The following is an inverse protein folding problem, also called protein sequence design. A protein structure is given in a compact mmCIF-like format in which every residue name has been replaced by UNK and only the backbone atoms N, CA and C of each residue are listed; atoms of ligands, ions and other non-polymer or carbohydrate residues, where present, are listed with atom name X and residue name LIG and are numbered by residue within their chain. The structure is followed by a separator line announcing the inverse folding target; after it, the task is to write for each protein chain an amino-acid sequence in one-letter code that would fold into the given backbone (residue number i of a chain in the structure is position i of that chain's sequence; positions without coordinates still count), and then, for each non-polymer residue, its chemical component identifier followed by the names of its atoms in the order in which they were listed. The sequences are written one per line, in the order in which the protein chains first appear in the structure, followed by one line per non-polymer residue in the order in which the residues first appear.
data_IF_779810162668
#
_entry.id   IF_779810162668
#
_cell.length_a   1.000
_cell.length_b   1.000
_cell.length_c   1.000
_cell.angle_alpha   90.00
_cell.angle_beta   90.00
_cell.angle_gamma   90.00
#
_symmetry.space_group_name_H-M   'P 1'
#
loop_
_entity.id
_entity.type
_entity.pdbx_description
1 polymer ?
#
# COMPACT_ATOMS: atom_id res chain seq x y z
N UNK A 1 1.37 -2.38 2.38
CA UNK A 1 1.63 -2.63 0.62
C UNK A 1 0.63 -2.23 0.14
N UNK A 2 -0.24 -1.84 0.08
CA UNK A 2 -1.29 -0.92 -0.63
C UNK A 2 -0.99 0.70 -0.19
N UNK A 3 -0.14 1.14 0.15
CA UNK A 3 -0.01 2.70 0.58
C UNK A 3 1.16 2.60 -0.13
N UNK A 4 2.56 1.62 -0.72
CA UNK A 4 3.72 1.98 -1.13
C UNK A 4 2.63 1.97 -2.70
N UNK A 5 2.26 1.05 -3.11
CA UNK A 5 1.54 1.25 -3.95
C UNK A 5 0.89 1.91 -4.00
N UNK A 6 -0.21 2.76 -3.81
CA UNK A 6 -1.23 3.79 -4.01
C UNK A 6 0.33 5.38 -4.47
N UNK A 7 1.26 5.30 -3.36
CA UNK A 7 2.37 6.33 -3.76
C UNK A 7 2.93 6.25 -5.07
N UNK A 8 3.33 5.17 -5.28
CA UNK A 8 4.00 4.84 -6.52
C UNK A 8 3.25 5.52 -7.88
N UNK A 9 1.88 5.52 -7.92
CA UNK A 9 0.87 6.24 -9.08
C UNK A 9 0.46 7.92 -8.68
N UNK A 10 1.05 8.20 -7.50
CA UNK A 10 0.79 9.78 -7.00
C UNK A 10 -1.16 9.54 -6.56
N UNK A 11 -1.49 8.18 -5.86
CA UNK A 11 -2.62 8.43 -5.44
C UNK A 11 -2.39 8.85 -3.96
N UNK A 12 -2.25 10.32 -3.84
CA UNK A 12 -1.91 10.53 -2.19
C UNK A 12 -3.45 10.65 -1.55
N UNK A 13 -4.73 10.69 -1.73
CA UNK A 13 -5.65 10.77 -1.06
C UNK A 13 -6.08 9.32 -0.83
N UNK A 14 -6.08 8.19 -1.74
CA UNK A 14 -6.01 7.08 -1.28
C UNK A 14 -4.78 6.34 -0.61
N UNK A 15 -3.38 6.78 -0.63
CA UNK A 15 -2.49 6.24 -0.24
C UNK A 15 -2.63 6.44 1.64
N UNK A 16 -3.36 7.66 1.96
CA UNK A 16 -3.65 8.40 2.94
C UNK A 16 -5.02 7.34 3.61
N UNK A 17 -5.75 6.63 2.91
CA UNK A 17 -7.04 6.39 3.25
C UNK A 17 -5.91 4.66 3.45
N UNK A 18 -5.24 4.42 2.84
CA UNK A 18 -4.59 2.74 3.31
C UNK A 18 -3.84 2.93 4.02
N UNK A 19 -3.13 4.26 4.59
CA UNK A 19 -2.74 4.79 5.61
C UNK A 19 -3.60 4.20 6.83
N UNK A 20 -4.66 4.85 7.26
CA UNK A 20 -5.34 4.89 7.87
C UNK A 20 -6.14 3.89 8.49
N UNK A 21 -6.21 2.81 7.36
CA UNK A 21 -6.55 1.11 7.14
C UNK A 21 -5.70 0.68 8.26
N UNK A 22 -4.54 0.57 7.57
CA UNK A 22 -3.43 -0.34 8.03
C UNK A 22 -3.12 0.06 9.48
N UNK A 23 -3.02 1.14 9.98
CA UNK A 23 -3.04 1.76 11.54
C UNK A 23 -4.11 0.98 12.57
N UNK A 24 -5.24 1.08 11.63
CA UNK A 24 -6.62 0.61 12.22
C UNK A 24 -6.37 -1.48 12.62
N UNK A 25 -6.06 -1.65 11.58
CA UNK A 25 -5.45 -2.93 11.20
C UNK A 25 -4.17 -3.57 12.03
N UNK A 26 -3.55 -2.85 12.60
CA UNK A 26 -2.44 -2.77 13.53
C UNK A 26 -3.12 -2.36 14.97
N UNK A 27 -3.49 -2.18 14.98
CA UNK A 27 -4.33 -1.57 16.94
C UNK A 27 -5.46 -2.85 16.97
N UNK A 28 -6.06 -3.75 15.65
CA UNK A 28 -7.01 -4.58 15.89
C UNK A 28 -5.67 -6.00 16.49
N UNK A 29 -4.36 -6.28 15.81
CA UNK A 29 -3.65 -7.06 16.44
C UNK A 29 -2.97 -6.91 17.29
N UNK A 30 -2.44 -5.46 17.45
CA UNK A 30 -2.37 -5.50 19.08
C UNK A 30 -3.32 -6.11 19.97
N UNK A 31 -4.63 -5.40 20.23
CA UNK A 31 -6.12 -6.10 20.85
C UNK A 31 -5.86 -7.69 20.72
N UNK A 32 -5.82 -8.25 19.56
CA UNK A 32 -5.98 -9.88 19.72
C UNK A 32 -4.28 -10.49 20.08
N UNK A 33 -3.54 -10.03 19.67
CA UNK A 33 -2.17 -10.48 20.06
C UNK A 33 -0.91 -10.25 21.37
N UNK A 34 -1.51 -8.91 21.57
CA UNK A 34 -0.59 -7.98 22.96
C UNK A 34 0.77 -7.59 22.33
N UNK A 35 0.71 -7.51 21.02
CA UNK A 35 2.13 -7.71 19.95
C UNK A 35 2.05 -6.37 19.23
N UNK A 36 2.72 -5.08 19.50
CA UNK A 36 2.93 -3.60 18.33
C UNK A 36 3.00 -4.58 17.11
N UNK A 37 2.27 -4.09 16.17
CA UNK A 37 2.65 -4.13 14.92
C UNK A 37 3.77 -3.03 13.90
N UNK A 38 4.44 -3.56 13.96
CA UNK A 38 5.64 -2.49 13.22
C UNK A 38 5.42 -2.11 11.85
N UNK A 39 4.31 -1.74 11.57
CA UNK A 39 3.18 -1.28 10.35
C UNK A 39 4.20 -0.31 9.63
N UNK A 40 4.40 0.79 10.17
CA UNK A 40 5.49 1.49 9.79
C UNK A 40 6.95 1.03 9.21
N UNK A 41 7.04 0.03 9.27
CA UNK A 41 8.50 -0.35 9.14
C UNK A 41 7.89 -1.72 7.89
N UNK A 42 7.00 -2.14 8.10
CA UNK A 42 6.23 -2.88 7.19
C UNK A 42 5.83 -1.97 5.82
N UNK A 43 5.71 -0.97 5.46
CA UNK A 43 5.62 -0.03 4.78
C UNK A 43 6.76 0.54 3.77
N UNK A 44 7.62 0.39 4.75
CA UNK A 44 9.12 0.97 4.09
C UNK A 44 9.82 -0.30 3.55
N UNK A 45 9.70 -1.28 4.26
CA UNK A 45 10.04 -2.68 3.31
C UNK A 45 9.17 -3.12 1.98
N UNK A 46 7.92 -2.83 1.98
CA UNK A 46 6.94 -2.68 1.31
C UNK A 46 7.46 -1.75 0.06
N UNK A 47 7.79 -0.56 0.28
CA UNK A 47 8.36 0.29 -0.95
C UNK A 47 9.53 0.10 -1.49
N UNK A 48 10.79 -0.46 -0.50
CA UNK A 48 11.95 -1.27 -1.17
C UNK A 48 11.82 -2.39 -2.12
N UNK A 49 10.79 -3.57 -1.61
CA UNK A 49 10.42 -4.74 -2.20
C UNK A 49 9.40 -4.21 -3.54
N UNK A 50 8.71 -3.09 -4.03
CA UNK A 50 8.17 -2.71 -5.15
C UNK A 50 9.03 -1.83 -6.03
N UNK A 51 9.97 -0.94 -5.27
CA UNK A 51 10.50 -0.20 -6.42
C UNK A 51 10.85 -0.67 -7.35
N UNK A 52 11.48 -2.13 -7.67
CA UNK A 52 12.04 -2.84 -8.97
C UNK A 52 11.00 -3.27 -9.86
N UNK A 53 9.53 -3.43 -9.29
CA UNK A 53 8.64 -4.44 -10.36
C UNK A 53 7.52 -3.30 -11.10
N UNK A 54 7.30 -4.18 -12.45
CA UNK A 54 6.72 -3.76 -13.48
C UNK A 54 5.48 -2.87 -12.86
N UNK A 55 5.21 -1.65 -13.45
CA UNK A 55 3.77 -0.74 -12.72
C UNK A 55 2.32 -1.69 -13.42
N UNK A 56 2.63 -2.44 -13.71
CA UNK A 56 1.43 -3.76 -13.82
C UNK A 56 1.75 -4.43 -13.18
N UNK A 57 2.25 -4.55 -12.30
CA UNK A 57 2.40 -5.75 -10.93
C UNK A 57 1.42 -4.63 -10.12
N UNK A 58 2.05 -3.37 -10.18
CA UNK A 58 1.71 -2.96 -8.92
C UNK A 58 0.17 -2.26 -9.08
N UNK A 59 -0.66 -2.24 -10.04
CA UNK A 59 -1.91 -1.99 -10.45
C UNK A 59 -2.57 -3.26 -9.98
N UNK A 60 -2.14 -4.14 -10.53
CA UNK A 60 -2.70 -5.53 -9.83
C UNK A 60 -2.41 -5.88 -8.68
N UNK A 61 -1.78 -5.31 -8.08
CA UNK A 61 -1.64 -5.95 -5.99
C UNK A 61 -2.47 -4.51 -5.55
N UNK A 62 -2.80 -3.49 -6.63
CA UNK A 62 -4.09 -2.22 -5.91
C UNK A 62 -5.19 -2.95 -5.95
N UNK A 63 -5.69 -3.39 -7.29
CA UNK A 63 -7.00 -3.90 -7.50
C UNK A 63 -7.31 -4.89 -6.95
N UNK A 64 -6.36 -6.16 -6.41
CA UNK A 64 -6.84 -7.24 -5.89
C UNK A 64 -6.80 -6.95 -4.30
N UNK A 65 -5.86 -5.96 -3.66
CA UNK A 65 -5.83 -6.11 -2.22
C UNK A 65 -6.96 -5.23 -1.83
N UNK A 66 -7.22 -4.04 -2.70
CA UNK A 66 -7.52 -2.54 -1.91
C UNK A 66 -8.79 -2.26 -3.16
N UNK A 67 -9.21 -2.58 -4.16
CA UNK A 67 -10.71 -2.62 -5.04
C UNK A 67 -10.13 -1.23 -5.52
N UNK A 68 -9.11 -0.71 -5.56
CA UNK A 68 -8.58 0.61 -6.53
C UNK A 68 -9.06 0.70 -7.69
N UNK A 69 -9.62 1.20 -8.61
CA UNK A 69 -9.11 1.38 -9.67
C UNK A 69 -8.19 2.38 -10.27
N UNK A 70 -7.24 1.69 -10.91
CA UNK A 70 -5.49 2.08 -11.29
C UNK A 70 -6.08 2.52 -12.98
N UNK A 71 -6.13 3.61 -13.17
CA UNK A 71 -6.13 4.35 -14.44
C UNK A 71 -5.04 4.33 -15.07
N UNK A 72 -4.99 3.62 -16.09
CA UNK A 72 -3.86 3.26 -16.49
C UNK A 72 -3.17 4.12 -17.83
N UNK A 73 -3.69 5.55 -17.55
CA UNK A 73 -3.13 7.27 -17.94
C UNK A 73 -1.93 7.31 -16.62
N UNK A 74 -2.28 7.04 -15.50
CA UNK A 74 -1.27 7.49 -14.40
C UNK A 74 0.18 6.47 -14.51
N UNK A 75 0.36 5.89 -15.34
CA UNK A 75 1.38 4.68 -15.27
C UNK A 75 2.40 4.88 -16.57
N UNK A 76 2.52 5.90 -17.14
CA UNK A 76 3.65 6.22 -17.93
C UNK A 76 5.07 6.30 -16.96
N UNK A 77 5.48 5.61 -17.62
CA UNK A 77 6.80 5.03 -16.58
C UNK A 77 7.62 6.21 -16.88
N UNK A 78 7.96 6.05 -15.68
CA UNK A 78 9.01 7.39 -15.16
C UNK A 78 10.76 6.41 -14.70
#
# INVERSE_FOLDING_TARGET
MCVAASERFALYEDAKKHFVHGVDAASEYFRSSGKAAQFPKMINVARSSLVSKPNEFMATVISTMCNGQVTVGQVEDF
#
